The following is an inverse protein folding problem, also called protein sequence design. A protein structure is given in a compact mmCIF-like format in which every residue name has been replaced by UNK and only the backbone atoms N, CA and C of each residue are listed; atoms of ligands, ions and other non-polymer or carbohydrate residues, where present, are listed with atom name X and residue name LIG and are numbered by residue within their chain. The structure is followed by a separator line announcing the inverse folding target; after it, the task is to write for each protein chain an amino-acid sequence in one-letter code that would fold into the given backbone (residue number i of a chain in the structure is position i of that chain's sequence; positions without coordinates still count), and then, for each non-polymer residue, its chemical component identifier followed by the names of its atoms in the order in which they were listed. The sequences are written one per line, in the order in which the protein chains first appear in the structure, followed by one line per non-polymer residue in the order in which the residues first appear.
data_IF_372380918293
#
_entry.id   IF_372380918293
#
_cell.length_a   1.000
_cell.length_b   1.000
_cell.length_c   1.000
_cell.angle_alpha   90.00
_cell.angle_beta   90.00
_cell.angle_gamma   90.00
#
_symmetry.space_group_name_H-M   'P 1'
#
loop_
_entity.id
_entity.type
_entity.pdbx_description
1 polymer ?
#
# COMPACT_ATOMS: atom_id res chain seq x y z
N UNK A 1 -1.57 6.42 -7.11
CA UNK A 1 -2.40 5.51 -6.92
C UNK A 1 -3.83 5.64 -7.24
N UNK A 2 -4.48 4.81 -8.33
CA UNK A 2 -5.63 5.14 -8.69
C UNK A 2 -6.32 3.49 -8.39
N UNK A 3 -7.52 2.98 -7.59
CA UNK A 3 -7.91 2.24 -7.22
C UNK A 3 -9.18 2.03 -7.66
N UNK A 4 -9.59 0.98 -8.48
CA UNK A 4 -10.91 0.63 -9.19
C UNK A 4 -11.75 -0.52 -8.24
N UNK A 5 -12.92 0.00 -8.16
CA UNK A 5 -13.51 -1.18 -7.66
C UNK A 5 -14.72 -1.67 -8.76
N UNK A 6 -14.23 -3.17 -8.76
CA UNK A 6 -15.23 -3.80 -10.00
C UNK A 6 -16.19 -5.02 -9.27
N UNK A 7 -17.55 -4.68 -8.91
CA UNK A 7 -18.64 -5.08 -8.79
C UNK A 7 -18.59 -6.61 -9.95
N UNK A 8 -18.62 -7.97 -9.15
CA UNK A 8 -18.61 -9.08 -9.65
C UNK A 8 -19.92 -9.69 -9.16
N UNK A 9 -20.85 -10.19 -9.71
CA UNK A 9 -22.15 -10.62 -10.14
C UNK A 9 -22.52 -11.51 -10.80
N UNK A 10 -23.23 -12.73 -10.90
CA UNK A 10 -23.38 -13.29 -12.15
C UNK A 10 -24.51 -13.14 -12.84
N UNK A 11 -25.22 -12.15 -12.55
CA UNK A 11 -26.50 -11.63 -13.91
C UNK A 11 -26.08 -10.10 -14.27
N UNK A 12 -26.08 -9.73 -15.32
CA UNK A 12 -25.85 -8.62 -16.21
C UNK A 12 -26.69 -7.45 -15.40
N UNK A 13 -27.51 -7.56 -14.76
CA UNK A 13 -28.44 -6.55 -14.25
C UNK A 13 -27.66 -6.51 -13.01
N UNK A 14 -27.59 -5.10 -12.55
CA UNK A 14 -26.94 -4.58 -11.38
C UNK A 14 -28.14 -4.77 -10.06
N UNK A 15 -27.92 -5.80 -9.51
CA UNK A 15 -29.08 -6.26 -8.24
C UNK A 15 -28.87 -4.74 -7.68
N UNK A 16 -29.83 -4.63 -6.56
CA UNK A 16 -30.04 -3.45 -5.53
C UNK A 16 -28.43 -3.78 -4.34
N UNK A 17 -28.66 -5.10 -4.35
CA UNK A 17 -27.27 -5.62 -3.30
C UNK A 17 -26.07 -4.80 -3.68
N UNK A 18 -25.72 -5.27 -5.64
CA UNK A 18 -24.38 -4.76 -5.93
C UNK A 18 -24.12 -2.85 -5.75
N UNK A 19 -24.96 -2.14 -5.60
CA UNK A 19 -24.92 -0.75 -5.47
C UNK A 19 -24.68 -0.49 -3.95
N UNK A 20 -25.53 -1.53 -3.75
CA UNK A 20 -25.53 -1.02 -1.89
C UNK A 20 -23.93 -1.75 -1.58
N UNK A 21 -23.35 -2.54 -1.53
CA UNK A 21 -22.07 -3.10 -1.50
C UNK A 21 -20.76 -2.26 -2.03
N UNK A 22 -21.14 -1.76 -3.54
CA UNK A 22 -20.24 -0.91 -3.96
C UNK A 22 -20.07 0.80 -3.07
N UNK A 23 -21.44 1.08 -3.08
CA UNK A 23 -21.99 2.40 -1.95
C UNK A 23 -21.16 2.16 -0.85
N UNK A 24 -20.87 1.51 0.01
CA UNK A 24 -20.65 1.03 1.31
C UNK A 24 -19.70 0.71 1.45
N UNK A 25 -18.86 0.39 0.80
CA UNK A 25 -17.48 0.33 0.51
C UNK A 25 -16.46 0.99 -0.03
N UNK A 26 -17.33 2.08 -1.05
CA UNK A 26 -16.57 3.25 -1.38
C UNK A 26 -16.72 4.49 0.14
N UNK A 27 -17.80 4.15 0.13
CA UNK A 27 -18.13 5.20 1.64
C UNK A 27 -16.96 4.86 3.04
N UNK A 28 -16.76 3.82 3.31
CA UNK A 28 -16.21 3.12 4.21
C UNK A 28 -14.36 3.51 3.53
N UNK A 29 -14.61 3.72 2.73
CA UNK A 29 -12.62 3.36 2.21
C UNK A 29 -12.25 5.17 1.84
N UNK A 30 -13.28 5.86 1.51
CA UNK A 30 -13.22 7.08 1.42
C UNK A 30 -12.88 7.89 2.69
N UNK A 31 -13.85 7.21 3.81
CA UNK A 31 -13.36 7.65 4.89
C UNK A 31 -12.52 7.56 5.77
N UNK A 32 -11.97 7.05 5.29
CA UNK A 32 -10.07 6.33 5.76
C UNK A 32 -9.28 6.81 4.71
N UNK A 33 -9.33 7.77 3.70
CA UNK A 33 -9.24 8.68 3.45
C UNK A 33 -8.24 7.92 1.82
N UNK A 34 -8.65 7.11 1.75
CA UNK A 34 -8.16 6.61 0.18
C UNK A 34 -9.60 6.82 -0.94
N UNK A 35 -8.56 7.13 -2.09
CA UNK A 35 -9.49 7.38 -3.13
C UNK A 35 -10.50 6.18 -3.85
N UNK A 36 -11.66 6.15 -4.21
CA UNK A 36 -11.85 5.01 -5.21
C UNK A 36 -12.58 5.61 -5.61
N UNK A 37 -12.77 4.43 -7.13
CA UNK A 37 -13.63 4.89 -7.94
C UNK A 37 -14.31 3.46 -8.16
N UNK A 38 -15.73 3.39 -9.26
CA UNK A 38 -16.35 2.57 -10.15
C UNK A 38 -15.02 2.34 -11.33
N UNK A 39 -14.84 0.96 -11.45
CA UNK A 39 -13.93 0.70 -12.19
C UNK A 39 -14.98 0.88 -13.78
N UNK A 40 -13.79 1.14 -14.56
CA UNK A 40 -14.20 1.80 -15.98
C UNK A 40 -13.65 1.19 -17.18
N UNK A 41 -14.23 0.47 -18.59
CA UNK A 41 -13.35 -0.09 -19.71
C UNK A 41 -12.84 0.67 -19.84
N UNK A 42 -11.68 0.62 -20.86
CA UNK A 42 -10.53 1.39 -21.62
C UNK A 42 -9.97 2.01 -20.21
N UNK A 43 -10.19 2.84 -19.00
CA UNK A 43 -9.41 3.11 -18.08
C UNK A 43 -8.06 2.59 -17.41
N UNK A 44 -6.74 3.26 -17.43
CA UNK A 44 -5.81 2.76 -16.10
C UNK A 44 -6.08 2.85 -15.20
N UNK A 45 -6.12 1.74 -14.41
CA UNK A 45 -6.08 1.67 -12.26
C UNK A 45 -4.69 1.12 -12.52
N UNK A 46 -4.52 1.47 -11.31
CA UNK A 46 -2.94 1.42 -9.98
C UNK A 46 -3.46 -0.51 -9.84
N UNK A 47 -3.99 -0.43 -9.32
CA UNK A 47 -4.43 -1.51 -8.45
C UNK A 47 -6.42 -1.48 -8.52
N UNK A 48 -6.64 -2.81 -8.18
CA UNK A 48 -8.31 -3.15 -8.43
C UNK A 48 -8.81 -3.98 -7.24
N UNK A 49 -9.73 -3.29 -6.65
CA UNK A 49 -10.76 -4.56 -5.49
C UNK A 49 -11.73 -5.22 -6.72
N UNK A 50 -12.20 -6.31 -6.15
CA UNK A 50 -13.15 -7.42 -6.67
C UNK A 50 -14.37 -7.46 -5.83
N UNK A 51 -15.24 -6.54 -6.14
CA UNK A 51 -16.38 -6.76 -4.84
C UNK A 51 -17.29 -8.46 -5.40
N UNK A 52 -16.79 -9.12 -4.76
CA UNK A 52 -17.82 -10.63 -5.39
C UNK A 52 -19.24 -10.33 -4.67
N UNK A 53 -20.13 -9.84 -5.42
CA UNK A 53 -21.35 -10.15 -4.81
C UNK A 53 -22.16 -11.34 -4.84
N UNK A 54 -22.13 -12.49 -5.69
CA UNK A 54 -22.83 -13.55 -5.55
C UNK A 54 -22.15 -14.64 -6.22
N UNK A 55 -22.30 -15.99 -5.96
CA UNK A 55 -22.13 -17.01 -6.98
C UNK A 55 -22.06 -16.57 -8.41
N UNK A 56 -21.43 -17.25 -9.28
CA UNK A 56 -21.38 -17.11 -10.58
C UNK A 56 -20.19 -15.72 -11.22
N UNK A 57 -19.97 -15.53 -10.23
CA UNK A 57 -19.10 -14.10 -10.15
C UNK A 57 -17.89 -14.70 -11.06
N UNK A 58 -17.27 -16.01 -11.33
CA UNK A 58 -15.49 -16.69 -11.57
C UNK A 58 -15.85 -16.29 -12.81
N UNK A 59 -16.70 -16.28 -13.77
CA UNK A 59 -16.75 -15.87 -15.28
C UNK A 59 -16.53 -14.96 -15.59
N UNK A 60 -17.20 -13.68 -14.64
CA UNK A 60 -16.12 -12.35 -15.19
C UNK A 60 -15.55 -11.97 -14.17
N UNK A 61 -14.84 -12.89 -13.40
CA UNK A 61 -13.32 -12.66 -12.82
C UNK A 61 -12.52 -12.98 -14.19
N UNK A 62 -12.74 -14.67 -14.86
CA UNK A 62 -12.19 -14.78 -15.72
C UNK A 62 -11.96 -14.09 -16.55
N UNK A 63 -12.87 -13.42 -17.26
CA UNK A 63 -12.88 -12.10 -18.60
C UNK A 63 -12.03 -11.15 -18.10
N UNK A 64 -11.40 -10.75 -17.16
CA UNK A 64 -11.19 -8.91 -16.78
C UNK A 64 -9.89 -9.53 -16.06
N UNK A 65 -9.59 -10.47 -14.94
CA UNK A 65 -8.23 -10.47 -14.06
C UNK A 65 -7.40 -10.24 -14.80
N UNK A 66 -6.75 -10.94 -15.87
CA UNK A 66 -6.00 -10.74 -16.82
C UNK A 66 -5.23 -9.23 -16.97
N UNK A 67 -6.04 -8.55 -16.87
CA UNK A 67 -5.85 -6.82 -17.22
C UNK A 67 -5.03 -6.41 -16.00
N UNK A 68 -5.05 -6.59 -15.31
CA UNK A 68 -4.54 -6.07 -13.86
C UNK A 68 -3.43 -7.65 -13.38
N UNK A 69 -2.60 -6.59 -12.11
CA UNK A 69 -1.16 -7.98 -11.87
C UNK A 69 -1.67 -7.65 -10.28
N UNK A 70 -1.19 -8.55 -9.59
CA UNK A 70 -0.83 -8.89 -7.98
C UNK A 70 -0.96 -8.00 -7.29
N UNK A 71 -1.49 -7.63 -6.20
CA UNK A 71 -2.22 -8.75 -5.51
C UNK A 71 -3.57 -8.46 -5.65
N UNK A 72 -3.93 -9.38 -5.76
CA UNK A 72 -5.88 -9.66 -5.65
C UNK A 72 -6.64 -9.57 -4.87
N UNK A 73 -6.92 -8.55 -4.61
CA UNK A 73 -8.14 -8.31 -3.42
C UNK A 73 -9.25 -8.47 -3.49
N UNK A 74 -10.06 -9.55 -2.97
CA UNK A 74 -11.35 -9.65 -3.15
C UNK A 74 -12.59 -9.37 -1.90
N UNK A 75 -13.35 -8.48 -2.04
CA UNK A 75 -14.19 -8.18 -0.88
C UNK A 75 -16.22 -9.21 -0.85
N UNK A 76 -15.79 -9.59 -0.25
CA UNK A 76 -17.12 -10.73 -0.20
C UNK A 76 -18.27 -10.20 1.13
N UNK A 77 -19.33 -11.14 0.78
CA UNK A 77 -20.67 -10.82 1.91
C UNK A 77 -20.62 -12.22 2.42
N UNK A 78 -22.26 -12.26 3.31
CA UNK A 78 -22.29 -13.73 4.16
C UNK A 78 -23.00 -13.96 2.83
N UNK A 79 -23.91 -13.29 1.90
CA UNK A 79 -24.96 -13.74 1.26
C UNK A 79 -25.05 -14.56 -0.11
N UNK A 80 -25.83 -15.08 -1.02
CA UNK A 80 -25.47 -14.98 -2.21
C UNK A 80 -24.33 -16.00 -3.05
N UNK A 81 -23.91 -17.10 -2.04
CA UNK A 81 -22.91 -17.50 -2.24
C UNK A 81 -21.68 -16.46 -2.70
N UNK A 82 -21.56 -15.49 -2.13
CA UNK A 82 -20.06 -14.89 -2.12
C UNK A 82 -19.06 -15.10 -2.20
N UNK A 83 -19.06 -15.98 -0.41
CA UNK A 83 -18.08 -16.12 -0.12
C UNK A 83 -17.04 -17.17 -0.81
N UNK A 84 -18.08 -18.26 -1.19
CA UNK A 84 -17.70 -19.67 -1.69
C UNK A 84 -17.17 -19.48 -2.99
N UNK A 85 -17.66 -18.23 -4.16
CA UNK A 85 -17.35 -18.10 -4.88
C UNK A 85 -16.44 -17.64 -5.40
N UNK A 86 -16.03 -16.22 -3.69
CA UNK A 86 -14.73 -16.17 -4.19
C UNK A 86 -13.72 -16.96 -3.77
N UNK A 87 -13.93 -17.83 -2.81
CA UNK A 87 -12.89 -18.67 -2.78
C UNK A 87 -12.45 -20.13 -4.02
N UNK A 88 -13.49 -19.99 -4.68
CA UNK A 88 -12.97 -20.52 -5.83
C UNK A 88 -12.05 -20.16 -6.87
N UNK A 89 -12.46 -18.97 -6.91
CA UNK A 89 -11.55 -17.74 -7.60
C UNK A 89 -9.90 -17.97 -6.78
N UNK A 90 -10.06 -17.65 -5.57
CA UNK A 90 -9.03 -17.54 -4.93
C UNK A 90 -7.93 -18.86 -5.06
N UNK A 91 -8.86 -19.94 -5.27
CA UNK A 91 -8.34 -21.51 -5.61
C UNK A 91 -7.70 -21.55 -7.09
N UNK A 92 -8.78 -21.36 -7.62
CA UNK A 92 -7.69 -20.64 -9.64
C UNK A 92 -6.85 -19.98 -9.10
N UNK A 93 -6.20 -18.81 -8.32
CA UNK A 93 -5.24 -18.44 -8.41
C UNK A 93 -4.02 -18.87 -7.43
N UNK A 94 -4.29 -19.85 -7.39
CA UNK A 94 -3.28 -20.74 -6.24
C UNK A 94 -3.21 -20.15 -4.53
N UNK A 95 -4.53 -19.46 -3.88
CA UNK A 95 -4.18 -18.85 -2.80
C UNK A 95 -3.17 -17.55 -3.06
N UNK A 96 -2.79 -16.77 -3.87
CA UNK A 96 -2.44 -15.65 -4.06
C UNK A 96 -2.97 -14.60 -3.86
N UNK A 97 -4.85 -14.62 -3.64
CA UNK A 97 -5.69 -13.46 -3.35
C UNK A 97 -5.69 -13.40 -2.29
N UNK A 98 -6.48 -12.35 -1.43
CA UNK A 98 -6.91 -12.09 -0.23
C UNK A 98 -7.91 -11.45 -0.08
N UNK A 99 -9.12 -12.04 0.65
CA UNK A 99 -10.27 -12.45 0.97
C UNK A 99 -10.94 -11.04 1.57
N UNK A 100 -11.64 -10.41 2.22
CA UNK A 100 -11.84 -9.67 3.33
C UNK A 100 -13.48 -9.89 3.21
N UNK A 101 -14.37 -10.74 4.29
CA UNK A 101 -15.19 -10.73 4.39
C UNK A 101 -16.25 -9.46 5.11
N UNK A 102 -16.93 -8.61 4.09
CA UNK A 102 -17.66 -7.20 4.63
C UNK A 102 -18.15 -7.25 5.68
N UNK A 103 -18.58 -8.20 6.33
CA UNK A 103 -19.58 -8.61 7.45
C UNK A 103 -18.98 -8.48 9.00
N UNK A 104 -17.42 -8.82 8.72
CA UNK A 104 -16.28 -9.25 10.16
C UNK A 104 -15.83 -7.31 10.27
N UNK A 105 -15.71 -6.77 11.48
CA UNK A 105 -15.00 -6.11 11.71
C UNK A 105 -13.55 -5.81 11.63
N UNK A 106 -12.74 -6.93 11.64
CA UNK A 106 -11.30 -6.90 11.46
C UNK A 106 -10.86 -7.16 10.17
N UNK A 107 -12.17 -7.93 9.07
CA UNK A 107 -11.49 -7.81 7.76
C UNK A 107 -11.30 -6.18 7.11
N UNK A 108 -12.64 -6.05 7.84
CA UNK A 108 -12.35 -4.16 7.30
C UNK A 108 -11.03 -3.54 7.81
N UNK A 109 -10.84 -3.72 8.78
CA UNK A 109 -9.38 -3.34 9.46
C UNK A 109 -8.26 -3.26 8.64
N UNK A 110 -8.15 -5.25 8.38
CA UNK A 110 -7.04 -5.45 7.36
C UNK A 110 -7.27 -5.09 6.17
N UNK A 111 -8.38 -4.65 5.22
CA UNK A 111 -8.50 -4.39 4.51
C UNK A 111 -8.06 -2.59 4.26
N UNK A 112 -8.25 -1.97 4.97
CA UNK A 112 -7.64 -0.58 5.02
C UNK A 112 -5.79 -0.65 5.59
N UNK A 113 -5.62 -1.46 6.49
CA UNK A 113 -4.11 -2.11 6.32
C UNK A 113 -3.33 -2.12 4.77
N UNK A 114 -3.81 -2.95 4.31
CA UNK A 114 -3.50 -4.04 2.82
C UNK A 114 -3.60 -2.70 1.99
N UNK A 115 -4.43 -1.64 1.79
CA UNK A 115 -4.80 -0.76 1.43
C UNK A 115 -3.78 0.34 0.99
N UNK A 116 -3.62 1.31 2.20
CA UNK A 116 -2.84 1.54 3.09
C UNK A 116 -0.85 1.22 2.02
N UNK A 117 -0.95 -0.12 2.77
CA UNK A 117 0.42 -0.59 2.51
C UNK A 117 0.59 -0.87 0.75
N UNK A 118 -0.29 -0.92 -0.40
CA UNK A 118 -0.42 -0.35 -1.81
C UNK A 118 0.22 0.80 -1.79
N UNK A 119 -1.04 1.62 -1.45
CA UNK A 119 -0.57 3.47 -1.79
C UNK A 119 1.04 3.43 -0.98
N UNK A 120 1.90 3.17 -0.04
CA UNK A 120 2.84 3.26 0.43
C UNK A 120 4.17 2.53 -0.47
N UNK A 121 3.71 1.37 -1.08
CA UNK A 121 4.67 0.22 -2.12
C UNK A 121 4.73 1.38 -3.37
N UNK A 122 3.61 2.24 -4.11
CA UNK A 122 3.52 3.18 -5.33
C UNK A 122 4.70 4.03 -5.02
N UNK A 123 4.10 4.68 -3.54
CA UNK A 123 4.93 5.90 -2.83
C UNK A 123 6.10 5.96 -2.97
N UNK A 124 6.80 4.57 -2.17
CA UNK A 124 8.35 4.78 -2.60
C UNK A 124 9.14 4.18 -3.69
N UNK A 125 8.42 3.69 -4.77
CA UNK A 125 8.86 3.20 -5.67
C UNK A 125 9.07 4.27 -6.60
N UNK A 126 10.51 3.90 -7.45
CA UNK A 126 11.05 4.89 -7.84
C UNK A 126 11.99 6.35 -7.05
N UNK A 127 11.61 6.04 -5.97
CA UNK A 127 12.57 6.47 -4.50
C UNK A 127 14.03 6.51 -4.51
N UNK A 128 14.94 6.99 -3.70
CA UNK A 128 16.16 7.14 -4.04
C UNK A 128 16.61 6.80 -2.40
N UNK A 129 17.15 5.99 -2.01
CA UNK A 129 17.66 6.23 -0.61
C UNK A 129 19.69 6.54 -0.44
N UNK A 130 19.86 7.41 0.03
CA UNK A 130 21.18 7.63 0.10
C UNK A 130 21.62 7.22 1.38
N UNK A 131 22.91 6.52 1.08
CA UNK A 131 23.52 5.93 2.57
C UNK A 131 24.81 6.38 2.84
N UNK A 132 24.58 7.07 3.87
CA UNK A 132 25.70 7.59 4.58
C UNK A 132 27.08 7.02 5.19
N UNK A 133 28.14 6.73 4.76
CA UNK A 133 29.18 5.61 5.39
C UNK A 133 28.64 4.29 4.54
N UNK A 134 29.41 3.54 5.38
CA UNK A 134 29.52 1.99 5.63
C UNK A 134 29.07 1.51 6.46
N UNK A 135 28.01 0.80 6.96
CA UNK A 135 27.93 -0.10 8.06
C UNK A 135 29.11 -0.87 8.79
N UNK A 136 29.37 -0.79 9.61
CA UNK A 136 30.57 -1.42 10.53
C UNK A 136 30.73 -2.76 10.53
N UNK A 137 32.22 -3.04 10.18
CA UNK A 137 33.08 -4.34 9.54
C UNK A 137 32.62 -5.11 10.24
N UNK A 138 32.56 -5.74 11.50
CA UNK A 138 31.72 -6.42 12.73
C UNK A 138 30.26 -6.70 12.53
N UNK A 139 29.24 -5.86 11.47
CA UNK A 139 27.70 -6.46 11.10
C UNK A 139 28.26 -7.20 9.85
N UNK A 140 27.44 -8.83 10.47
CA UNK A 140 27.65 -9.35 9.24
C UNK A 140 25.70 -9.83 8.22
N UNK A 141 24.94 -9.36 9.26
CA UNK A 141 23.78 -9.20 8.71
C UNK A 141 23.03 -7.87 8.55
N UNK A 142 23.72 -6.88 8.73
CA UNK A 142 22.95 -5.57 8.55
C UNK A 142 22.85 -4.76 7.37
N UNK A 143 23.28 -5.51 6.06
CA UNK A 143 22.95 -5.12 4.58
C UNK A 143 22.36 -5.60 3.80
N UNK A 144 21.09 -5.47 3.57
CA UNK A 144 20.57 -6.24 2.41
C UNK A 144 21.54 -5.71 1.26
N UNK A 145 21.60 -6.55 0.24
CA UNK A 145 21.89 -6.34 -1.25
C UNK A 145 21.26 -5.27 -1.84
N UNK A 146 21.79 -4.22 -2.29
CA UNK A 146 20.97 -3.25 -3.21
C UNK A 146 20.11 -3.71 -4.27
N UNK A 147 20.18 -4.86 -4.86
CA UNK A 147 19.55 -5.39 -6.20
C UNK A 147 18.31 -6.16 -5.22
N UNK A 148 18.26 -6.64 -4.18
CA UNK A 148 17.37 -7.21 -3.37
C UNK A 148 15.97 -5.65 -2.79
N UNK A 149 17.09 -4.90 -2.60
CA UNK A 149 16.06 -3.52 -2.21
C UNK A 149 15.20 -3.14 -3.86
N UNK A 150 15.97 -2.67 -4.28
CA UNK A 150 15.49 -2.56 -5.55
C UNK A 150 14.18 -3.47 -5.94
N UNK A 151 14.15 -4.69 -5.85
CA UNK A 151 13.33 -5.64 -6.68
C UNK A 151 12.48 -6.01 -5.75
N UNK A 152 12.45 -5.50 -4.18
CA UNK A 152 10.95 -5.53 -3.35
C UNK A 152 10.59 -4.31 -3.14
N UNK A 153 11.44 -3.34 -3.05
CA UNK A 153 10.66 -2.46 -2.76
C UNK A 153 10.75 -1.20 -4.16
N UNK A 154 11.69 -1.54 -5.18
CA UNK A 154 11.30 -0.55 -6.08
C UNK A 154 12.17 1.01 -5.86
N UNK A 155 13.48 1.00 -4.53
CA UNK A 155 14.15 2.11 -4.26
C UNK A 155 15.54 1.79 -4.64
N UNK A 156 15.97 2.96 -5.34
CA UNK A 156 17.30 2.99 -5.36
C UNK A 156 18.48 3.25 -4.23
N UNK A 157 19.11 2.20 -4.21
CA UNK A 157 20.43 3.07 -3.35
C UNK A 157 21.47 3.71 -3.72
N UNK A 158 22.00 5.05 -3.44
CA UNK A 158 22.48 6.06 -3.35
C UNK A 158 23.59 5.79 -2.20
N UNK A 159 25.31 5.12 -2.31
CA UNK A 159 26.16 5.43 -1.57
C UNK A 159 27.28 6.82 -1.13
N UNK A 160 26.91 7.41 -0.05
CA UNK A 160 28.01 8.57 0.02
C UNK A 160 28.79 8.17 1.40
N UNK A 161 30.29 8.40 0.91
CA UNK A 161 31.43 8.56 2.11
C UNK A 161 31.16 9.47 2.85
N UNK A 162 31.36 8.96 3.80
CA UNK A 162 30.66 9.56 5.15
C UNK A 162 32.28 11.05 5.29
N UNK A 163 33.30 10.87 4.52
CA UNK A 163 34.11 11.47 4.90
C UNK A 163 33.66 12.88 3.90
N UNK A 164 32.88 12.69 2.50
CA UNK A 164 32.74 13.98 1.61
C UNK A 164 31.38 15.01 3.18
N UNK A 165 30.27 13.73 3.67
CA UNK A 165 29.88 14.47 4.59
C UNK A 165 30.46 15.15 5.19
N UNK A 166 31.33 15.06 6.18
CA UNK A 166 32.44 16.04 7.04
C UNK A 166 32.23 17.10 6.32
N UNK A 167 33.21 17.03 5.23
CA UNK A 167 33.82 17.73 4.71
C UNK A 167 32.72 18.92 4.50
N UNK A 168 31.72 18.52 3.69
CA UNK A 168 30.73 19.28 3.36
C UNK A 168 30.07 20.26 5.12
N UNK A 169 30.21 19.55 5.75
CA UNK A 169 29.85 20.55 7.24
C UNK A 169 30.73 21.08 7.89
N UNK A 170 32.00 21.18 7.47
CA UNK A 170 33.37 21.51 7.57
C UNK A 170 32.89 23.21 7.14
N UNK A 171 32.18 23.18 5.69
CA UNK A 171 32.43 24.15 5.12
C UNK A 171 31.14 24.61 5.30
N UNK A 172 30.13 24.53 5.80
CA UNK A 172 28.60 25.19 5.59
C UNK A 172 29.46 26.35 6.80
N UNK A 173 28.10 27.35 6.76
CA UNK A 173 27.94 28.38 7.80
C UNK A 173 27.23 28.17 8.65
N UNK A 174 27.41 28.72 9.94
CA UNK A 174 26.35 28.34 11.53
C UNK A 174 25.09 29.38 10.88
N UNK A 175 25.22 29.85 9.71
CA UNK A 175 23.85 30.88 9.71
C UNK A 175 22.45 30.72 9.70
N UNK A 176 21.63 31.10 10.66
CA UNK A 176 20.20 29.92 10.85
C UNK A 176 20.41 29.25 12.19
N UNK A 177 21.33 28.79 12.36
CA UNK A 177 21.52 27.37 13.65
C UNK A 177 20.95 27.67 14.94
N UNK A 178 20.96 29.53 15.21
CA UNK A 178 20.19 30.18 16.46
C UNK A 178 18.65 29.79 16.16
N UNK A 179 18.05 30.34 15.23
CA UNK A 179 16.42 30.23 14.54
C UNK A 179 15.99 28.63 14.33
N UNK A 180 17.07 27.79 14.25
CA UNK A 180 16.92 26.34 14.16
C UNK A 180 16.85 25.74 15.54
N UNK A 181 17.68 26.16 16.58
CA UNK A 181 17.86 26.08 17.74
C UNK A 181 16.96 26.38 18.70
N UNK A 182 15.93 27.44 18.35
CA UNK A 182 14.85 27.92 19.29
C UNK A 182 13.64 27.00 18.95
N UNK A 183 13.80 26.48 17.53
CA UNK A 183 12.86 26.32 17.10
C UNK A 183 12.50 24.49 18.12
N UNK A 184 13.70 23.97 17.83
CA UNK A 184 13.50 22.75 18.68
C UNK A 184 13.93 22.67 19.95
N UNK A 185 14.50 24.04 20.57
CA UNK A 185 13.66 23.74 22.37
C UNK A 185 12.42 24.39 22.72
N UNK A 186 11.88 24.75 21.86
CA UNK A 186 10.60 25.12 21.60
C UNK A 186 10.16 23.67 21.85
N UNK A 187 9.92 22.81 20.62
CA UNK A 187 9.61 21.20 20.84
C UNK A 187 9.61 20.51 21.66
N UNK A 188 11.37 20.93 22.57
CA UNK A 188 12.00 19.81 23.50
C UNK A 188 10.96 19.45 24.61
N UNK A 189 10.36 17.98 24.97
CA UNK A 189 9.66 17.81 26.40
C UNK A 189 10.49 18.11 27.63
N UNK A 190 11.71 18.09 27.18
CA UNK A 190 12.66 18.00 28.43
C UNK A 190 14.36 18.69 27.76
N UNK A 191 15.69 19.60 28.42
CA UNK A 191 16.57 19.51 27.67
C UNK A 191 17.41 19.28 29.13
N UNK A 192 18.68 18.42 29.22
CA UNK A 192 19.19 18.18 29.78
C UNK A 192 20.78 18.81 29.16
N UNK A 193 21.55 19.02 29.86
CA UNK A 193 23.07 19.11 29.73
C UNK A 193 23.78 17.95 30.09
N UNK A 194 24.60 17.73 29.17
CA UNK A 194 25.53 16.84 29.14
C UNK A 194 26.87 17.47 29.64
N UNK A 195 27.40 17.38 30.83
CA UNK A 195 28.82 17.66 31.38
C UNK A 195 29.63 16.55 30.86
N UNK A 196 30.51 17.30 29.81
CA UNK A 196 31.99 16.42 29.68
C UNK A 196 32.20 15.80 30.19
#
# INVERSE_FOLDING_TARGET
MRLGLIPLSSDETRRPIELSLLKEVRDFVEKKGIKVEEFKEGENYDFVIFLVVTGGSERKFLKIHKKFSPPYLFITNKFNNSLPAALEINAYLEGKGRIFLWDKKSEKKDLVRALKTLKLTEEIKGKKMGLIGKPSFWLIASTPDESVVKERFGIDIDFYPIEKFIERVKKSDDSGIDEILIDLKKKANKITEIDD
#
